data_IF_776206997557
#
_entry.id   IF_776206997557
#
_cell.length_a   1.000
_cell.length_b   1.000
_cell.length_c   1.000
_cell.angle_alpha   90.00
_cell.angle_beta   90.00
_cell.angle_gamma   90.00
#
_symmetry.space_group_name_H-M   'P 1'
#
loop_
_entity.id
_entity.type
_entity.pdbx_description
1 polymer ?
#
# COMPACT_ATOMS: atom_id res chain seq x y z
N UNK A 1 20.03 -16.72 14.52
CA UNK A 1 20.23 -15.57 15.32
C UNK A 1 19.07 -14.91 14.18
N UNK A 2 17.23 -15.27 14.31
CA UNK A 2 16.63 -14.85 14.00
C UNK A 2 15.76 -13.58 15.23
N UNK A 3 16.09 -12.73 14.56
CA UNK A 3 16.21 -10.98 15.66
C UNK A 3 14.76 -11.19 15.32
N UNK A 4 13.80 -11.36 14.90
CA UNK A 4 12.00 -10.52 14.69
C UNK A 4 11.68 -11.94 14.18
N UNK A 5 10.53 -12.47 14.80
CA UNK A 5 9.78 -13.69 14.37
C UNK A 5 9.94 -15.27 13.50
N UNK A 6 9.13 -16.09 13.87
CA UNK A 6 8.97 -17.12 12.92
C UNK A 6 8.76 -17.17 11.86
N UNK A 7 9.62 -18.26 10.07
CA UNK A 7 8.44 -17.94 8.97
C UNK A 7 7.65 -17.58 8.99
N UNK A 8 6.74 -18.70 9.77
CA UNK A 8 4.99 -18.91 9.51
C UNK A 8 4.59 -17.53 10.52
N UNK A 9 5.29 -17.04 11.29
CA UNK A 9 4.56 -15.30 11.65
C UNK A 9 4.84 -14.38 10.65
N UNK A 10 6.02 -14.41 9.68
CA UNK A 10 6.11 -13.55 8.69
C UNK A 10 5.47 -13.61 7.53
N UNK A 11 4.85 -14.88 6.88
CA UNK A 11 3.97 -15.10 6.20
C UNK A 11 2.66 -14.62 6.31
N UNK A 12 1.95 -14.88 7.53
CA UNK A 12 0.83 -14.44 8.25
C UNK A 12 0.62 -12.81 8.10
N UNK A 13 1.57 -12.59 8.55
CA UNK A 13 1.62 -10.37 8.96
C UNK A 13 1.75 -10.25 7.28
N UNK A 14 2.49 -10.77 6.15
CA UNK A 14 2.76 -10.72 5.08
C UNK A 14 1.21 -10.73 4.13
N UNK A 15 0.24 -11.56 4.33
CA UNK A 15 -0.93 -12.20 4.03
C UNK A 15 -2.06 -11.26 4.51
N UNK A 16 -2.33 -11.46 5.70
CA UNK A 16 -3.31 -10.34 5.95
C UNK A 16 -2.86 -9.11 5.77
N UNK A 17 -1.58 -8.40 5.80
CA UNK A 17 -1.95 -7.10 4.90
C UNK A 17 -1.72 -7.27 3.52
N UNK A 18 -1.60 -7.90 2.47
CA UNK A 18 -1.86 -8.22 0.95
C UNK A 18 -3.45 -8.54 1.27
N UNK A 19 -4.25 -9.35 1.88
CA UNK A 19 -5.44 -9.51 2.36
C UNK A 19 -6.36 -8.07 2.09
N UNK A 20 -5.85 -7.15 2.93
CA UNK A 20 -6.21 -5.68 3.26
C UNK A 20 -6.38 -5.40 1.79
N UNK A 21 -5.58 -5.01 1.43
CA UNK A 21 -4.81 -4.46 -0.20
C UNK A 21 -6.08 -5.05 -1.37
N UNK A 22 -5.93 -6.05 -1.09
CA UNK A 22 -6.76 -6.74 -2.37
C UNK A 22 -8.37 -6.83 -1.95
N UNK A 23 -8.96 -6.62 -0.88
CA UNK A 23 -9.94 -6.34 -0.81
C UNK A 23 -10.09 -4.58 -0.92
N UNK A 24 -9.49 -3.75 -0.91
CA UNK A 24 -9.47 -2.45 -1.17
C UNK A 24 -9.61 -2.28 -2.28
N UNK A 25 -8.48 -3.02 -3.37
CA UNK A 25 -8.30 -2.77 -4.75
C UNK A 25 -9.98 -3.20 -5.46
N UNK A 26 -10.86 -4.54 -4.92
CA UNK A 26 -12.11 -4.89 -4.71
C UNK A 26 -13.01 -3.89 -4.86
N UNK A 27 -12.79 -2.96 -3.66
CA UNK A 27 -13.60 -1.98 -2.98
C UNK A 27 -13.66 -0.65 -4.41
N UNK A 28 -12.25 -0.32 -4.44
CA UNK A 28 -12.09 0.25 -5.65
C UNK A 28 -12.52 -0.08 -6.66
N UNK A 29 -12.20 -1.00 -7.78
CA UNK A 29 -13.39 -1.21 -8.88
C UNK A 29 -14.26 -1.70 -8.86
N UNK A 30 -15.68 -2.01 -7.96
CA UNK A 30 -16.68 -1.69 -7.19
C UNK A 30 -17.23 0.03 -7.29
N UNK A 31 -16.51 0.71 -6.62
CA UNK A 31 -16.84 2.11 -6.57
C UNK A 31 -16.04 2.69 -7.96
N UNK A 32 -15.63 2.50 -8.71
CA UNK A 32 -15.47 2.79 -10.08
C UNK A 32 -16.46 2.23 -11.00
N UNK A 33 -16.55 1.31 -10.76
CA UNK A 33 -18.22 0.17 -11.65
C UNK A 33 -19.24 1.91 -11.54
N UNK A 34 -19.26 2.38 -10.17
CA UNK A 34 -20.22 3.09 -10.42
C UNK A 34 -19.87 4.65 -10.40
N UNK A 35 -19.06 5.30 -10.14
CA UNK A 35 -18.76 6.26 -10.26
C UNK A 35 -18.18 6.73 -11.52
N UNK A 36 -18.04 5.85 -12.26
CA UNK A 36 -17.13 5.94 -13.86
C UNK A 36 -17.65 4.52 -14.54
N UNK A 37 -18.95 4.82 -14.89
CA UNK A 37 -19.21 3.57 -15.57
C UNK A 37 -18.63 3.74 -17.30
N UNK A 38 -18.55 5.21 -18.12
CA UNK A 38 -18.65 5.32 -19.27
C UNK A 38 -17.19 5.26 -19.83
N UNK A 39 -16.20 4.90 -18.78
CA UNK A 39 -14.58 4.71 -19.11
C UNK A 39 -14.38 3.49 -20.13
N UNK A 40 -13.49 3.44 -21.41
CA UNK A 40 -13.54 2.26 -22.02
C UNK A 40 -12.65 1.74 -21.38
N UNK A 41 -13.54 -0.16 -21.00
CA UNK A 41 -13.04 -1.38 -20.38
C UNK A 41 -12.57 -1.99 -21.68
N UNK A 42 -11.15 -2.14 -21.74
CA UNK A 42 -10.87 -3.39 -22.77
C UNK A 42 -10.86 -4.59 -22.31
N UNK A 43 -11.27 -4.84 -20.80
CA UNK A 43 -11.55 -5.71 -20.56
C UNK A 43 -12.69 -6.04 -19.05
N UNK A 44 -13.88 -6.85 -19.09
CA UNK A 44 -14.90 -6.44 -18.16
C UNK A 44 -15.22 -7.84 -17.64
N UNK A 45 -14.58 -7.89 -16.28
CA UNK A 45 -14.79 -9.13 -15.28
C UNK A 45 -16.57 -8.74 -14.68
N UNK A 46 -17.15 -10.44 -14.68
CA UNK A 46 -18.15 -9.89 -14.07
C UNK A 46 -18.49 -9.40 -12.59
N UNK A 47 -19.17 -8.88 -12.05
CA UNK A 47 -19.01 -7.96 -10.84
C UNK A 47 -19.46 -9.20 -10.07
N UNK A 48 -19.59 -10.86 -10.09
CA UNK A 48 -19.67 -11.23 -8.89
C UNK A 48 -17.92 -12.12 -8.41
N UNK A 49 -17.03 -11.50 -9.21
CA UNK A 49 -16.02 -11.95 -9.00
C UNK A 49 -15.25 -11.29 -7.99
N UNK A 50 -15.47 -9.59 -8.10
CA UNK A 50 -14.88 -8.85 -6.89
C UNK A 50 -15.61 -8.60 -5.66
N UNK A 51 -17.17 -9.26 -6.03
CA UNK A 51 -17.67 -9.27 -4.42
C UNK A 51 -17.30 -10.90 -3.52
N UNK A 52 -17.07 -11.49 -4.25
CA UNK A 52 -16.95 -13.08 -3.79
C UNK A 52 -15.02 -12.87 -3.04
N UNK A 53 -14.58 -12.03 -3.55
CA UNK A 53 -12.97 -11.75 -3.46
C UNK A 53 -13.44 -10.71 -2.40
N UNK A 54 -14.08 -9.24 -2.12
CA UNK A 54 -14.40 -8.70 -1.14
C UNK A 54 -14.43 -9.59 0.11
N UNK A 55 -14.96 -10.67 0.15
CA UNK A 55 -16.10 -11.32 0.88
C UNK A 55 -15.03 -11.73 1.61
N UNK A 56 -13.95 -12.77 0.76
CA UNK A 56 -12.80 -13.77 1.22
C UNK A 56 -11.61 -13.18 2.06
N UNK A 57 -11.39 -12.00 1.48
CA UNK A 57 -10.91 -10.74 2.08
C UNK A 57 -11.14 -10.21 3.18
N UNK A 58 -12.77 -10.03 3.93
CA UNK A 58 -12.84 -9.62 4.99
C UNK A 58 -12.69 -10.80 6.06
N UNK A 59 -13.07 -12.01 5.34
CA UNK A 59 -13.14 -13.33 6.37
C UNK A 59 -11.44 -13.57 6.60
N UNK A 60 -10.50 -13.57 5.69
CA UNK A 60 -9.13 -13.47 6.09
C UNK A 60 -8.32 -12.81 6.66
N UNK A 61 -9.01 -11.41 7.06
CA UNK A 61 -8.42 -10.27 7.33
C UNK A 61 -9.43 -10.45 9.40
N UNK A 62 -10.45 -10.97 9.16
CA UNK A 62 -11.42 -10.59 10.32
C UNK A 62 -10.47 -11.92 11.24
N UNK A 63 -10.53 -13.17 10.68
CA UNK A 63 -10.20 -14.84 11.13
C UNK A 63 -8.94 -14.62 12.09
N UNK A 64 -7.55 -13.93 11.56
CA UNK A 64 -6.51 -14.53 12.79
C UNK A 64 -6.50 -13.02 13.54
N UNK A 65 -7.52 -11.83 13.47
CA UNK A 65 -8.23 -11.03 14.57
C UNK A 65 -9.09 -11.81 15.86
N UNK A 66 -9.76 -12.78 15.59
CA UNK A 66 -10.63 -13.19 16.24
C UNK A 66 -9.83 -14.40 16.88
N UNK A 67 -9.05 -15.08 16.61
CA UNK A 67 -8.85 -16.67 16.50
C UNK A 67 -7.44 -16.48 17.03
N UNK A 68 -6.32 -15.68 16.86
CA UNK A 68 -5.38 -15.17 17.75
C UNK A 68 -4.96 -14.04 17.65
N UNK A 69 -5.15 -13.16 18.96
CA UNK A 69 -5.36 -11.28 18.54
C UNK A 69 -3.56 -11.24 18.54
N UNK A 70 -2.94 -11.41 17.86
CA UNK A 70 -1.79 -10.86 17.98
C UNK A 70 -1.68 -9.33 18.27
N UNK A 71 -0.53 -8.56 18.65
CA UNK A 71 -0.68 -7.14 18.59
C UNK A 71 0.19 -7.06 17.28
N UNK A 72 0.88 -7.75 16.71
CA UNK A 72 1.23 -7.78 15.23
C UNK A 72 0.63 -7.06 14.26
N UNK A 73 -0.91 -7.55 14.50
CA UNK A 73 -1.76 -7.38 13.51
C UNK A 73 -1.92 -5.76 13.60
N UNK A 74 -2.26 -5.30 14.81
CA UNK A 74 -2.58 -4.09 15.23
C UNK A 74 -1.18 -3.13 14.76
N UNK A 75 -0.31 -3.81 15.04
CA UNK A 75 1.51 -2.90 14.45
C UNK A 75 1.02 -2.73 13.48
N UNK A 76 0.59 -3.88 12.57
CA UNK A 76 0.56 -3.59 10.61
C UNK A 76 -0.45 -2.99 10.62
N UNK A 77 -1.74 -2.32 10.95
CA UNK A 77 -3.00 -1.61 10.39
C UNK A 77 -2.43 0.13 11.14
N UNK A 78 -1.79 0.01 12.50
CA UNK A 78 -1.20 1.29 12.72
C UNK A 78 0.10 1.95 11.50
N UNK A 79 0.94 0.72 11.15
CA UNK A 79 1.49 1.22 10.09
C UNK A 79 0.82 1.73 8.44
N UNK A 80 0.46 0.93 8.19
CA UNK A 80 -0.99 1.78 7.16
C UNK A 80 -1.18 2.47 7.20
N UNK A 81 -1.81 2.85 8.60
CA UNK A 81 -2.02 4.46 8.54
C UNK A 81 -1.25 5.37 8.79
N UNK A 82 0.00 5.02 9.60
CA UNK A 82 1.05 6.22 9.47
C UNK A 82 1.45 6.09 8.17
N UNK A 83 1.12 5.49 7.30
CA UNK A 83 1.05 5.94 5.69
C UNK A 83 0.76 6.74 5.54
N UNK A 84 -0.38 6.84 5.70
CA UNK A 84 -1.52 8.23 5.29
C UNK A 84 -0.79 9.79 5.93
N UNK A 85 -0.73 9.35 7.70
CA UNK A 85 -0.27 10.75 8.49
C UNK A 85 1.08 11.00 7.57
N UNK A 86 1.88 10.21 6.60
CA UNK A 86 3.33 10.85 6.51
C UNK A 86 3.02 11.43 4.50
N UNK A 87 1.76 11.08 4.53
CA UNK A 87 0.96 11.69 2.93
C UNK A 87 0.80 12.80 2.85
N UNK A 88 0.12 13.06 3.84
CA UNK A 88 -0.58 14.51 4.69
C UNK A 88 0.75 15.74 4.30
N UNK A 89 1.66 15.87 4.93
CA UNK A 89 2.60 16.63 5.27
C UNK A 89 3.08 16.80 3.87
N UNK A 90 3.41 15.62 3.18
CA UNK A 90 4.86 15.51 2.32
C UNK A 90 4.27 15.45 1.11
N UNK A 91 2.86 15.24 0.81
CA UNK A 91 2.07 15.26 -0.99
C UNK A 91 1.24 16.30 -0.76
N UNK A 92 0.36 16.20 -0.04
CA UNK A 92 -0.76 17.03 0.08
C UNK A 92 -0.32 18.16 0.50
N UNK A 93 0.74 19.10 1.52
CA UNK A 93 1.10 20.20 1.38
C UNK A 93 2.21 20.79 1.08
N UNK A 94 3.00 19.24 0.16
CA UNK A 94 4.11 19.50 -0.37
C UNK A 94 5.27 20.12 0.34
N UNK A 95 5.50 19.55 1.23
CA UNK A 95 6.83 20.40 2.26
C UNK A 95 8.10 19.14 1.50
N UNK A 96 8.47 19.79 1.06
CA UNK A 96 10.09 19.33 0.77
C UNK A 96 11.46 19.83 1.42
N UNK A 97 11.80 19.20 2.50
CA UNK A 97 13.11 19.67 3.30
C UNK A 97 14.30 19.77 2.77
N UNK A 98 14.40 21.28 2.95
CA UNK A 98 16.02 21.04 2.17
C UNK A 98 16.81 21.18 2.15
N UNK A 99 17.24 20.12 3.12
CA UNK A 99 18.18 18.97 4.09
C UNK A 99 18.17 17.86 2.75
N UNK A 100 17.28 17.58 2.03
CA UNK A 100 16.63 16.16 1.85
C UNK A 100 17.90 16.38 0.47
N UNK A 101 18.04 17.55 -0.42
CA UNK A 101 18.85 18.12 -1.61
C UNK A 101 20.48 17.07 -1.32
N UNK A 102 21.05 17.86 -0.67
CA UNK A 102 22.09 17.47 0.32
C UNK A 102 22.42 16.17 -0.08
N UNK A 103 21.28 15.61 0.93
CA UNK A 103 21.66 13.82 0.94
C UNK A 103 21.48 13.04 -0.09
N UNK A 104 20.19 13.30 -1.23
CA UNK A 104 20.30 12.86 -2.46
C UNK A 104 21.49 13.40 -3.47
N UNK A 105 22.20 14.44 -3.28
CA UNK A 105 23.25 14.72 -3.92
C UNK A 105 24.92 13.92 -3.26
N UNK A 106 24.80 13.61 -2.13
CA UNK A 106 25.37 13.04 -1.68
C UNK A 106 25.56 11.29 -2.10
N UNK A 107 24.33 10.78 -2.10
CA UNK A 107 23.88 9.41 -2.77
C UNK A 107 24.14 9.49 -4.24
N UNK A 108 23.84 10.34 -5.21
CA UNK A 108 23.86 10.56 -6.45
C UNK A 108 25.76 10.75 -6.95
N UNK A 109 26.19 11.10 -6.40
CA UNK A 109 27.93 10.81 -6.35
C UNK A 109 28.18 9.56 -5.40
N UNK A 110 28.00 9.12 -4.82
CA UNK A 110 28.52 8.00 -4.19
C UNK A 110 28.01 6.82 -4.56
N UNK A 111 26.85 7.21 -5.55
CA UNK A 111 27.05 5.59 -6.25
C UNK A 111 26.78 6.29 -8.22
N UNK A 112 27.50 7.33 -8.20
CA UNK A 112 27.63 7.49 -9.25
C UNK A 112 26.36 7.80 -10.58
N UNK A 113 24.84 7.73 -10.02
CA UNK A 113 23.50 7.73 -10.19
C UNK A 113 23.15 8.99 -10.63
N UNK A 114 22.84 9.47 -12.40
CA UNK A 114 22.06 10.22 -12.64
C UNK A 114 20.86 10.26 -12.75
N UNK A 115 19.70 11.45 -12.21
CA UNK A 115 18.59 11.42 -12.60
C UNK A 115 17.83 11.11 -13.83
N UNK A 116 16.93 10.53 -13.53
CA UNK A 116 15.94 10.25 -15.17
C UNK A 116 15.77 11.68 -15.71
N UNK A 117 15.68 12.04 -16.88
CA UNK A 117 15.58 13.05 -17.55
C UNK A 117 14.50 13.45 -17.45
N UNK A 118 13.07 12.82 -16.49
CA UNK A 118 11.99 13.61 -16.72
C UNK A 118 11.28 14.47 -15.94
N UNK A 119 13.13 14.59 -14.87
CA UNK A 119 12.00 15.82 -13.74
C UNK A 119 12.66 17.03 -14.49
N UNK A 120 13.18 17.41 -16.01
CA UNK A 120 13.89 18.71 -16.37
C UNK A 120 12.15 19.27 -17.13
N UNK A 121 11.27 18.73 -16.62
CA UNK A 121 10.00 19.20 -17.39
C UNK A 121 8.85 20.07 -16.29
N UNK A 122 9.11 20.20 -14.94
CA UNK A 122 8.54 20.49 -14.19
C UNK A 122 9.95 21.47 -13.27
N UNK A 123 10.20 22.65 -14.43
CA UNK A 123 10.61 23.72 -13.08
C UNK A 123 9.24 24.42 -12.60
#
# INVERSE_FOLDING_TARGET
>A
MVLYGTIDSLIDFFSFTAWIFYGGAMVALIVMRYTKPNYPRPYKVPLIIPILVMVISGYLVAAPIIEKPQIEYLYAVLFILAGLIFYVPFVHYGYHPKFMDNVTLFFQMLFEVVPTTSMAMFD
#
